data_IF_940076594921
#
_entry.id   IF_940076594921
#
_cell.length_a   1.000
_cell.length_b   1.000
_cell.length_c   1.000
_cell.angle_alpha   90.00
_cell.angle_beta   90.00
_cell.angle_gamma   90.00
#
_symmetry.space_group_name_H-M   'P 1'
#
loop_
_entity.id
_entity.type
_entity.pdbx_description
1 polymer ?
#
# COMPACT_ATOMS: atom_id res chain seq x y z
N UNK A 1 10.12 6.13 21.24
CA UNK A 1 10.60 6.56 20.01
C UNK A 1 10.08 7.30 18.97
N UNK A 2 10.80 8.08 18.59
CA UNK A 2 10.90 9.02 17.95
C UNK A 2 11.01 9.09 16.35
N UNK A 3 9.43 9.26 15.95
CA UNK A 3 9.17 8.70 14.80
C UNK A 3 9.71 9.96 13.60
N UNK A 4 10.55 10.25 12.77
CA UNK A 4 10.86 11.43 12.26
C UNK A 4 9.87 10.61 10.68
N UNK A 5 8.48 12.02 10.44
CA UNK A 5 8.05 11.70 9.51
C UNK A 5 8.59 12.11 8.20
N UNK A 6 9.62 11.36 7.64
CA UNK A 6 9.96 11.62 6.30
C UNK A 6 8.66 11.80 5.45
N UNK A 7 8.31 13.63 5.25
CA UNK A 7 7.18 13.89 4.36
C UNK A 7 7.81 13.99 3.41
N UNK A 8 7.29 12.91 2.77
CA UNK A 8 7.67 12.53 1.47
C UNK A 8 5.86 13.06 0.35
N UNK A 9 6.09 14.27 0.59
CA UNK A 9 4.83 14.73 -0.08
C UNK A 9 5.21 15.29 -1.88
N UNK A 10 5.34 13.77 -2.47
CA UNK A 10 5.24 13.99 -3.80
C UNK A 10 4.39 14.86 -4.59
N UNK A 11 4.41 15.91 -4.55
CA UNK A 11 3.51 16.81 -6.08
C UNK A 11 3.32 15.61 -7.26
N UNK A 12 2.06 15.03 -7.42
CA UNK A 12 1.31 14.00 -8.96
C UNK A 12 1.82 15.10 -9.99
N UNK A 13 2.00 16.29 -10.08
CA UNK A 13 2.51 17.04 -10.84
C UNK A 13 4.11 16.78 -11.21
N UNK A 14 5.15 16.28 -10.23
CA UNK A 14 6.66 15.69 -10.22
C UNK A 14 6.62 14.61 -10.93
N UNK A 15 5.80 13.71 -10.87
CA UNK A 15 5.95 11.74 -11.39
C UNK A 15 4.93 11.73 -12.24
N UNK A 16 5.78 10.91 -13.14
CA UNK A 16 4.97 10.07 -14.31
C UNK A 16 4.52 8.64 -14.16
N UNK A 17 3.59 8.66 -14.86
CA UNK A 17 2.70 7.16 -14.47
C UNK A 17 3.54 5.79 -15.51
N UNK A 18 4.13 5.03 -15.35
CA UNK A 18 4.88 4.17 -15.56
C UNK A 18 4.59 2.49 -15.90
N UNK A 19 4.34 2.27 -16.55
CA UNK A 19 3.79 0.33 -16.59
C UNK A 19 4.44 -0.15 -16.20
N UNK A 20 4.41 -0.95 -15.23
CA UNK A 20 4.95 -2.50 -14.87
C UNK A 20 4.81 -3.59 -15.25
N UNK A 21 3.63 -3.90 -15.50
CA UNK A 21 3.39 -4.90 -16.23
C UNK A 21 1.73 -5.22 -16.69
N UNK A 22 0.86 -5.77 -17.23
CA UNK A 22 -0.61 -5.87 -17.59
C UNK A 22 -1.42 -5.28 -16.40
N UNK A 23 -1.78 -3.88 -17.21
CA UNK A 23 -2.71 -3.42 -16.43
C UNK A 23 -2.48 -2.52 -14.87
N UNK A 24 -1.27 -2.39 -14.97
CA UNK A 24 -0.35 -1.97 -13.41
C UNK A 24 0.52 -1.09 -13.56
N UNK A 25 0.69 0.17 -13.01
CA UNK A 25 1.06 1.34 -13.44
C UNK A 25 1.77 1.66 -11.62
N UNK A 26 2.31 2.72 -12.04
CA UNK A 26 3.41 3.32 -10.88
C UNK A 26 3.64 4.56 -11.38
N UNK A 27 3.53 5.14 -10.25
CA UNK A 27 4.06 7.01 -10.31
C UNK A 27 5.25 6.93 -9.56
N UNK A 28 6.46 7.35 -11.00
CA UNK A 28 7.76 7.63 -10.41
C UNK A 28 8.00 8.99 -10.75
N UNK A 29 8.68 9.56 -9.57
CA UNK A 29 9.24 10.82 -9.70
C UNK A 29 9.92 11.37 -10.90
N UNK A 30 9.46 11.85 -11.94
CA UNK A 30 10.40 12.72 -12.56
C UNK A 30 11.96 13.41 -12.35
N UNK A 31 12.24 12.96 -10.98
CA UNK A 31 13.58 13.13 -10.64
C UNK A 31 14.47 12.08 -11.03
N UNK A 32 14.07 11.36 -11.05
CA UNK A 32 14.55 9.74 -11.48
C UNK A 32 15.65 9.42 -12.62
N UNK A 33 16.27 9.40 -13.09
CA UNK A 33 17.29 8.54 -13.39
C UNK A 33 16.67 7.35 -14.48
N UNK A 34 16.79 7.09 -15.70
CA UNK A 34 16.17 6.28 -16.23
C UNK A 34 16.50 4.83 -16.23
N UNK A 35 17.60 4.38 -15.07
CA UNK A 35 18.80 3.59 -14.97
C UNK A 35 17.90 2.82 -13.32
N UNK A 36 17.67 4.41 -12.84
CA UNK A 36 16.74 4.05 -11.22
C UNK A 36 15.22 3.59 -11.77
N UNK A 37 14.80 4.06 -12.94
CA UNK A 37 13.35 3.75 -13.38
C UNK A 37 13.58 2.52 -13.76
N UNK A 38 14.50 1.94 -14.42
CA UNK A 38 14.71 0.32 -15.04
C UNK A 38 15.02 -0.43 -14.19
N UNK A 39 15.73 -0.33 -13.12
CA UNK A 39 15.92 -0.91 -11.72
C UNK A 39 14.58 -1.24 -11.18
N UNK A 40 13.70 -0.23 -10.90
CA UNK A 40 12.54 -0.17 -10.27
C UNK A 40 11.54 -1.13 -10.96
N UNK A 41 11.24 -1.15 -12.13
CA UNK A 41 10.54 -1.76 -12.92
C UNK A 41 10.72 -3.30 -13.01
N UNK A 42 12.41 -3.51 -12.97
CA UNK A 42 12.63 -4.90 -12.59
C UNK A 42 12.19 -5.44 -11.37
N UNK A 43 12.59 -4.76 -10.57
CA UNK A 43 12.10 -5.18 -8.72
C UNK A 43 10.64 -5.76 -8.94
N UNK A 44 10.04 -4.35 -9.43
CA UNK A 44 8.51 -4.83 -9.27
C UNK A 44 8.06 -5.81 -10.24
N UNK A 45 8.61 -6.19 -11.29
CA UNK A 45 8.33 -7.23 -12.11
C UNK A 45 8.80 -8.68 -11.62
N UNK A 46 9.72 -9.13 -10.74
CA UNK A 46 10.53 -9.71 -9.74
C UNK A 46 9.39 -9.99 -8.53
N UNK A 47 8.84 -9.42 -8.15
CA UNK A 47 8.17 -9.13 -6.89
C UNK A 47 6.79 -8.95 -7.48
N UNK A 48 6.08 -9.74 -8.13
CA UNK A 48 4.30 -9.11 -8.37
C UNK A 48 3.41 -9.31 -7.44
N UNK A 49 3.80 -10.39 -6.23
CA UNK A 49 2.73 -10.69 -5.34
C UNK A 49 2.86 -9.41 -3.82
N UNK A 50 4.09 -9.15 -3.90
CA UNK A 50 4.57 -8.59 -2.97
C UNK A 50 3.79 -7.08 -2.46
N UNK A 51 3.54 -6.45 -3.69
CA UNK A 51 2.53 -5.03 -3.79
C UNK A 51 0.76 -5.51 -3.63
N UNK A 52 0.12 -4.73 -3.15
CA UNK A 52 -1.29 -4.77 -3.88
C UNK A 52 -1.68 -3.63 -4.75
N UNK A 53 -1.44 -3.95 -5.96
CA UNK A 53 -2.15 -3.42 -6.92
C UNK A 53 -3.26 -3.05 -6.99
N UNK A 54 -4.33 -3.91 -6.31
CA UNK A 54 -5.80 -3.76 -6.11
C UNK A 54 -6.08 -3.96 -4.92
N UNK A 55 -7.53 -3.34 -4.95
CA UNK A 55 -7.72 -4.03 -3.99
C UNK A 55 -8.42 -5.13 -3.39
N UNK A 56 -8.14 -6.33 -4.12
CA UNK A 56 -8.50 -7.24 -4.00
C UNK A 56 -7.49 -7.77 -4.01
N UNK A 57 -6.16 -7.92 -4.16
CA UNK A 57 -5.06 -8.01 -3.53
C UNK A 57 -4.43 -7.95 -1.94
N UNK A 58 -5.28 -6.77 -1.16
CA UNK A 58 -5.25 -6.65 -0.22
C UNK A 58 -5.71 -7.74 0.78
N UNK A 59 -7.09 -7.91 0.07
CA UNK A 59 -7.98 -9.31 0.53
C UNK A 59 -6.90 -10.70 0.12
N UNK A 60 -6.42 -10.86 -0.07
CA UNK A 60 -5.41 -12.12 -0.18
C UNK A 60 -4.30 -12.33 0.90
N UNK A 61 -4.58 -11.94 2.11
CA UNK A 61 -4.35 -12.71 3.00
C UNK A 61 -5.10 -14.09 3.70
N UNK A 62 -5.05 -14.75 3.88
CA UNK A 62 -5.78 -16.18 4.13
C UNK A 62 -6.52 -15.51 5.36
N UNK A 63 -7.20 -15.34 6.21
CA UNK A 63 -8.17 -15.03 7.01
C UNK A 63 -7.60 -16.43 8.58
N UNK A 64 -7.41 -17.24 7.58
CA UNK A 64 -7.01 -18.94 8.64
C UNK A 64 -4.90 -18.61 9.20
N UNK A 65 -4.43 -17.86 7.93
CA UNK A 65 -2.83 -17.48 8.27
C UNK A 65 -2.70 -16.53 9.25
N UNK A 66 -3.47 -15.63 9.51
CA UNK A 66 -3.41 -14.27 10.67
C UNK A 66 -4.57 -13.93 10.94
N UNK A 67 -5.55 -14.24 11.18
CA UNK A 67 -7.01 -13.55 12.05
C UNK A 67 -6.51 -13.59 13.35
N UNK A 68 -6.60 -12.71 13.91
CA UNK A 68 -6.83 -12.20 15.44
C UNK A 68 -8.41 -12.50 15.55
N UNK A 69 -9.06 -12.88 16.84
CA UNK A 69 -10.51 -12.55 16.61
C UNK A 69 -10.11 -12.17 18.27
N UNK A 70 -10.69 -10.47 18.12
CA UNK A 70 -10.95 -10.29 19.36
C UNK A 70 -11.99 -10.24 20.09
N UNK A 71 -12.03 -11.46 20.99
CA UNK A 71 -12.27 -12.27 22.68
C UNK A 71 -13.56 -10.78 22.98
N UNK A 72 -14.72 -10.78 22.89
CA UNK A 72 -15.93 -10.07 22.95
C UNK A 72 -16.58 -10.84 23.38
N UNK A 73 -17.20 -9.64 25.44
CA UNK A 73 -18.39 -10.70 25.96
C UNK A 73 -19.66 -10.68 24.82
N UNK A 74 -19.97 -11.73 24.71
CA UNK A 74 -21.35 -12.28 24.20
C UNK A 74 -22.46 -11.09 24.36
N UNK A 75 -22.46 -10.66 25.77
CA UNK A 75 -23.91 -10.09 25.86
C UNK A 75 -23.48 -8.57 25.64
N UNK A 76 -22.16 -8.02 25.49
CA UNK A 76 -21.79 -6.95 25.75
C UNK A 76 -22.39 -5.90 24.14
N UNK A 77 -22.74 -4.63 23.90
CA UNK A 77 -24.47 -4.37 23.73
C UNK A 77 -23.43 -3.14 22.67
N UNK A 78 -23.26 -3.57 21.39
CA UNK A 78 -22.51 -2.67 20.32
C UNK A 78 -23.06 -0.93 20.67
N UNK A 79 -21.73 -0.34 20.99
CA UNK A 79 -21.46 1.07 21.23
C UNK A 79 -20.99 1.78 19.95
N UNK A 80 -21.98 3.05 19.15
CA UNK A 80 -21.35 3.76 18.17
C UNK A 80 -20.22 4.79 18.55
N UNK A 81 -20.11 4.39 18.75
CA UNK A 81 -18.65 6.17 19.38
C UNK A 81 -18.73 6.84 18.31
N UNK A 82 -19.11 8.41 18.81
CA UNK A 82 -18.65 9.88 18.28
C UNK A 82 -17.69 9.97 17.76
N UNK A 83 -17.53 10.55 16.14
CA UNK A 83 -16.20 11.25 15.85
C UNK A 83 -15.62 12.25 16.54
N UNK A 84 -14.61 11.99 16.35
CA UNK A 84 -13.64 13.25 17.75
C UNK A 84 -13.94 14.45 16.89
N UNK A 85 -14.27 15.65 17.22
CA UNK A 85 -14.31 17.33 16.34
C UNK A 85 -13.11 17.17 15.64
#
# INVERSE_FOLDING_TARGET
FRKEKANIQVKREDSEPIPVGEGKTLQIGKVATEQEKSDFIQLCQEFPDVFAWSYEDLRGFNPNLAQHTIELDPDAKPIRQKQRP
#
